data_IF_935954792266
#
_entry.id   IF_935954792266
#
_cell.length_a   1.000
_cell.length_b   1.000
_cell.length_c   1.000
_cell.angle_alpha   90.00
_cell.angle_beta   90.00
_cell.angle_gamma   90.00
#
_symmetry.space_group_name_H-M   'P 1'
#
loop_
_entity.id
_entity.type
_entity.pdbx_description
1 polymer ?
#
# COMPACT_ATOMS: atom_id res chain seq x y z
N UNK A 1 -12.65 8.73 2.33
CA UNK A 1 -11.28 8.79 2.58
C UNK A 1 -11.27 8.67 4.21
N UNK A 2 -12.05 9.02 4.82
CA UNK A 2 -12.16 9.14 6.37
C UNK A 2 -11.89 7.58 6.64
N UNK A 3 -13.00 6.40 6.62
CA UNK A 3 -13.11 5.15 6.65
C UNK A 3 -11.42 4.28 6.71
N UNK A 4 -10.72 4.57 5.58
CA UNK A 4 -9.67 4.16 4.91
C UNK A 4 -8.14 4.10 5.95
N UNK A 5 -8.55 6.04 6.33
CA UNK A 5 -7.52 6.64 6.84
C UNK A 5 -7.43 6.37 8.53
N UNK A 6 -8.56 5.94 8.91
CA UNK A 6 -9.27 5.59 10.40
C UNK A 6 -8.65 3.74 10.37
N UNK A 7 -8.73 2.95 9.80
CA UNK A 7 -8.38 1.77 9.67
C UNK A 7 -6.60 1.55 9.18
N UNK A 8 -5.92 2.09 8.58
CA UNK A 8 -4.40 2.76 8.57
C UNK A 8 -3.95 3.00 10.31
N UNK A 9 -4.91 3.51 10.70
CA UNK A 9 -4.05 4.09 12.21
C UNK A 9 -4.32 3.38 13.27
N UNK A 10 -5.42 2.34 12.83
CA UNK A 10 -5.95 1.88 13.85
C UNK A 10 -4.70 0.23 13.73
N UNK A 11 -4.53 -0.08 12.46
CA UNK A 11 -3.23 -0.89 12.33
C UNK A 11 -1.76 -0.62 12.82
N UNK A 12 -1.91 0.95 13.28
CA UNK A 12 -0.51 1.90 13.49
C UNK A 12 0.11 1.79 12.44
N UNK A 13 -0.44 1.92 11.34
CA UNK A 13 0.56 2.04 9.39
C UNK A 13 0.37 3.48 9.09
N UNK A 14 1.87 4.29 9.62
CA UNK A 14 2.12 5.51 10.03
C UNK A 14 2.66 5.80 8.17
N UNK A 15 1.81 6.76 7.55
CA UNK A 15 1.85 6.83 6.36
C UNK A 15 0.26 7.96 5.57
N UNK A 16 0.24 7.68 4.69
CA UNK A 16 -0.74 9.07 3.76
C UNK A 16 -0.87 7.59 3.23
N UNK A 17 -2.45 7.53 3.03
CA UNK A 17 -3.41 7.14 2.11
C UNK A 17 -3.68 7.36 0.78
N UNK A 18 -3.45 6.53 -0.27
CA UNK A 18 -3.42 6.48 -1.08
C UNK A 18 -5.09 5.97 -1.69
N UNK A 19 -5.95 6.69 -2.52
CA UNK A 19 -7.00 5.89 -2.67
C UNK A 19 -7.02 5.57 -4.17
N UNK A 20 -7.94 4.49 -4.52
CA UNK A 20 -8.19 4.07 -5.85
C UNK A 20 -6.83 3.86 -6.77
N UNK A 21 -5.66 2.86 -6.47
CA UNK A 21 -4.85 3.08 -6.43
C UNK A 21 -4.61 1.32 -7.29
N UNK A 22 -5.02 1.09 -8.73
CA UNK A 22 -4.83 -0.08 -9.31
C UNK A 22 -3.87 -0.80 -9.20
N UNK A 23 -3.77 -2.24 -8.65
CA UNK A 23 -2.61 -3.31 -8.16
C UNK A 23 -2.95 -4.30 -8.68
N UNK A 24 -2.48 -5.07 -9.98
CA UNK A 24 -2.37 -6.47 -10.28
C UNK A 24 -4.03 -7.08 -10.71
N UNK A 25 -4.80 -5.83 -11.49
CA UNK A 25 -6.20 -5.66 -11.58
C UNK A 25 -7.15 -5.43 -10.37
N UNK A 26 -6.57 -5.18 -9.11
CA UNK A 26 -7.03 -4.96 -8.62
C UNK A 26 -7.58 -3.37 -7.91
N UNK A 27 -8.69 -2.43 -7.46
CA UNK A 27 -8.30 -1.46 -7.09
C UNK A 27 -8.33 -1.30 -6.08
N UNK A 28 -7.23 -0.76 -4.76
CA UNK A 28 -7.28 -0.95 -3.53
C UNK A 28 -6.88 0.51 -3.21
N UNK A 29 -6.62 0.36 -1.91
CA UNK A 29 -6.04 1.85 -0.88
C UNK A 29 -4.43 1.58 -0.29
N UNK A 30 -3.83 2.01 -0.87
CA UNK A 30 -2.01 2.01 -0.28
C UNK A 30 -2.10 2.99 0.61
N UNK A 31 -1.39 2.37 1.50
CA UNK A 31 -0.30 3.03 3.27
C UNK A 31 1.03 3.55 2.60
N UNK A 32 1.38 5.00 2.25
CA UNK A 32 3.02 5.01 1.62
C UNK A 32 3.25 5.68 2.97
N UNK A 33 4.95 5.60 3.11
CA UNK A 33 6.27 6.82 3.97
C UNK A 33 6.35 7.47 2.62
N UNK A 34 6.39 8.80 2.92
CA UNK A 34 7.81 9.70 2.14
C UNK A 34 9.10 9.49 2.41
N UNK A 35 10.27 9.02 1.85
CA UNK A 35 11.44 8.82 2.29
C UNK A 35 12.52 10.79 2.01
N UNK A 36 11.70 11.05 3.27
CA UNK A 36 12.07 12.87 3.45
C UNK A 36 13.16 12.61 2.65
N UNK A 37 14.62 12.24 2.98
CA UNK A 37 16.13 12.14 2.59
C UNK A 37 16.28 11.52 1.60
N UNK A 38 15.56 10.54 1.04
CA UNK A 38 15.49 10.38 -0.51
C UNK A 38 14.82 11.42 -1.31
N UNK A 39 13.88 11.70 -1.35
CA UNK A 39 13.03 12.96 -2.33
C UNK A 39 14.00 13.69 -2.15
N UNK A 40 14.32 14.73 -1.02
CA UNK A 40 15.76 15.54 -1.29
C UNK A 40 16.66 15.53 -1.88
N UNK A 41 17.46 14.50 -2.03
CA UNK A 41 18.30 13.69 -2.65
C UNK A 41 18.08 13.75 -4.37
N UNK A 42 16.87 13.47 -4.76
CA UNK A 42 16.56 13.12 -5.69
C UNK A 42 15.66 14.23 -6.81
N UNK A 43 14.92 15.27 -6.05
CA UNK A 43 15.31 16.52 -6.12
C UNK A 43 16.23 17.42 -6.50
N UNK A 44 17.09 17.35 -5.93
CA UNK A 44 18.31 17.97 -5.94
C UNK A 44 19.06 17.44 -7.44
N UNK A 45 19.32 16.29 -7.39
CA UNK A 45 19.89 15.19 -8.46
C UNK A 45 19.13 15.14 -9.96
N UNK A 46 18.21 15.57 -10.24
CA UNK A 46 17.02 15.71 -11.10
C UNK A 46 16.56 14.29 -11.62
N UNK A 47 16.01 13.30 -10.61
CA UNK A 47 15.40 12.16 -10.17
C UNK A 47 13.88 12.37 -9.68
N UNK A 48 13.46 12.59 -11.13
CA UNK A 48 11.49 12.80 -10.61
C UNK A 48 10.89 11.25 -10.03
N UNK A 49 9.77 11.29 -9.90
CA UNK A 49 9.39 10.37 -9.99
C UNK A 49 9.19 8.92 -11.34
N UNK A 50 9.31 8.05 -11.67
CA UNK A 50 9.27 7.50 -12.83
C UNK A 50 8.10 6.41 -12.98
N UNK A 51 7.02 6.86 -13.39
CA UNK A 51 5.89 5.56 -13.31
C UNK A 51 5.70 5.07 -14.71
N UNK A 52 6.83 5.23 -15.58
CA UNK A 52 6.43 4.83 -16.76
C UNK A 52 6.69 3.49 -17.29
N UNK A 53 6.08 2.36 -17.28
CA UNK A 53 6.09 0.93 -16.97
C UNK A 53 7.47 0.75 -18.54
N UNK A 54 7.61 2.07 -18.89
CA UNK A 54 8.53 1.27 -20.11
C UNK A 54 9.76 1.24 -19.87
N UNK A 55 10.41 2.28 -19.09
CA UNK A 55 11.34 2.79 -18.15
C UNK A 55 12.09 1.08 -17.26
N UNK A 56 10.93 0.47 -16.86
CA UNK A 56 11.64 -0.92 -16.04
C UNK A 56 12.71 -1.77 -17.05
N UNK A 57 12.40 -2.06 -18.16
CA UNK A 57 12.98 -2.80 -19.19
C UNK A 57 14.33 -2.40 -18.61
N UNK A 58 15.12 -1.07 -18.83
CA UNK A 58 16.65 -0.51 -18.84
C UNK A 58 16.73 -0.95 -17.03
N UNK A 59 15.84 -0.96 -16.10
CA UNK A 59 16.31 -1.75 -15.06
C UNK A 59 17.22 -3.45 -14.49
N UNK A 60 17.00 -3.74 -15.79
CA UNK A 60 17.30 -5.20 -15.68
C UNK A 60 18.75 -5.32 -16.33
N UNK A 61 19.45 -4.19 -17.29
CA UNK A 61 20.20 -4.18 -17.23
C UNK A 61 21.31 -3.67 -16.28
N UNK A 62 22.61 -4.81 -16.20
CA UNK A 62 23.35 -4.57 -14.80
C UNK A 62 24.37 -3.43 -14.88
N UNK A 63 24.33 -3.11 -15.89
CA UNK A 63 25.10 -1.93 -16.60
C UNK A 63 24.59 -0.58 -15.57
N UNK A 64 22.90 -0.63 -15.57
CA UNK A 64 22.48 0.59 -14.90
C UNK A 64 22.45 0.67 -13.71
N UNK A 65 22.55 -0.44 -13.11
CA UNK A 65 22.01 -0.88 -11.48
C UNK A 65 22.40 0.18 -10.54
N UNK A 66 23.39 1.19 -11.07
CA UNK A 66 24.23 2.35 -9.91
C UNK A 66 23.57 3.53 -10.41
N UNK A 67 22.76 3.40 -11.86
CA UNK A 67 22.02 4.92 -11.64
C UNK A 67 20.42 4.56 -11.42
N UNK A 68 19.75 3.71 -10.92
CA UNK A 68 18.78 3.43 -10.69
C UNK A 68 18.90 4.16 -9.17
N UNK A 69 17.96 5.08 -9.15
CA UNK A 69 17.69 5.93 -7.73
C UNK A 69 17.53 4.88 -6.56
N UNK A 70 17.60 5.35 -5.23
CA UNK A 70 16.61 4.92 -4.52
C UNK A 70 15.07 4.64 -4.58
N UNK A 71 13.93 4.05 -3.98
CA UNK A 71 12.49 4.09 -4.01
C UNK A 71 12.51 5.59 -2.79
N UNK A 72 11.63 6.77 -3.79
CA UNK A 72 11.14 7.49 -3.00
C UNK A 72 10.13 7.57 -1.79
N UNK A 73 9.47 6.34 -1.72
CA UNK A 73 8.33 5.48 -0.77
C UNK A 73 9.07 4.47 -0.44
N UNK A 74 8.07 4.15 0.69
CA UNK A 74 7.48 2.82 1.38
C UNK A 74 6.43 2.75 1.31
N UNK A 75 5.90 1.57 0.67
CA UNK A 75 4.77 0.77 1.10
C UNK A 75 4.68 0.06 2.47
N UNK A 76 3.91 0.70 3.46
CA UNK A 76 3.31 -0.03 4.61
C UNK A 76 2.57 -0.73 4.83
N UNK A 77 1.19 -0.98 3.94
CA UNK A 77 0.49 -1.50 3.86
C UNK A 77 -0.11 -1.09 2.45
N UNK A 78 -1.37 -2.55 2.16
CA UNK A 78 -2.45 -2.28 1.21
C UNK A 78 -3.88 -2.62 2.11
N UNK A 79 -4.63 -1.73 1.90
CA UNK A 79 -6.21 -1.42 2.58
C UNK A 79 -6.96 -1.82 1.80
N UNK A 80 -8.12 -2.89 1.67
CA UNK A 80 -8.81 -3.61 0.67
C UNK A 80 -10.13 -3.53 1.11
N UNK A 81 -10.94 -2.49 1.12
CA UNK A 81 -12.48 -2.27 0.97
C UNK A 81 -13.18 -3.61 0.24
N UNK A 82 -14.02 -4.23 1.29
CA UNK A 82 -14.80 -5.44 0.95
C UNK A 82 -15.85 -5.49 1.61
N UNK A 83 -17.12 -5.74 1.54
CA UNK A 83 -18.40 -6.19 2.24
C UNK A 83 -18.43 -7.23 2.68
N UNK A 84 -18.00 -8.35 2.73
CA UNK A 84 -18.37 -10.04 2.40
C UNK A 84 -16.73 -10.67 2.97
N UNK A 85 -16.93 -11.27 3.78
CA UNK A 85 -15.29 -11.70 4.43
C UNK A 85 -15.09 -12.91 3.47
N UNK A 86 -15.71 -13.44 2.90
CA UNK A 86 -15.48 -14.91 2.07
C UNK A 86 -15.05 -14.54 0.89
N UNK A 87 -14.79 -12.41 0.62
CA UNK A 87 -14.09 -12.74 -0.71
C UNK A 87 -12.59 -12.04 0.09
N UNK A 88 -12.85 -11.90 1.10
CA UNK A 88 -11.02 -11.39 1.54
C UNK A 88 -9.93 -11.92 1.46
N UNK A 89 -9.71 -13.14 1.29
CA UNK A 89 -8.44 -13.75 1.05
C UNK A 89 -8.15 -13.83 -0.34
N UNK A 90 -9.28 -13.74 -1.12
CA UNK A 90 -9.08 -13.78 -3.10
C UNK A 90 -8.81 -12.11 -2.91
N UNK A 91 -9.38 -11.92 -2.49
CA UNK A 91 -9.22 -10.01 -2.75
C UNK A 91 -7.35 -9.48 -2.18
N UNK A 92 -6.96 -10.03 -1.10
CA UNK A 92 -5.88 -9.90 -0.35
C UNK A 92 -4.81 -10.63 -1.05
N UNK A 93 -4.88 -11.99 -1.77
CA UNK A 93 -3.93 -13.09 -1.45
C UNK A 93 -2.47 -12.63 -2.57
N UNK A 94 -2.61 -11.43 -3.23
CA UNK A 94 -1.53 -11.60 -4.65
C UNK A 94 -0.70 -9.97 -4.18
N UNK A 95 -1.69 -9.62 -2.81
CA UNK A 95 -1.44 -8.16 -2.63
C UNK A 95 0.08 -8.35 -1.40
N UNK A 96 -0.61 -9.32 -0.67
CA UNK A 96 0.44 -9.69 0.56
C UNK A 96 1.40 -10.19 0.24
N UNK A 97 2.07 -10.04 -1.45
CA UNK A 97 3.08 -10.75 -1.87
C UNK A 97 4.48 -9.07 -1.96
N UNK A 98 3.71 -8.03 -1.75
CA UNK A 98 3.89 -6.51 -2.16
C UNK A 98 4.06 -5.90 -0.54
N UNK A 99 3.78 -6.17 0.20
CA UNK A 99 3.80 -5.59 1.57
C UNK A 99 2.27 -6.02 2.76
N UNK A 100 2.04 -5.67 4.13
CA UNK A 100 1.02 -5.90 4.37
C UNK A 100 -0.14 -5.60 3.81
N UNK A 101 -1.34 -6.47 4.40
CA UNK A 101 -2.33 -6.32 3.62
C UNK A 101 -3.65 -6.87 4.68
N UNK A 102 -4.77 -5.55 4.61
CA UNK A 102 -5.73 -6.29 5.28
C UNK A 102 -6.70 -5.37 4.67
N UNK A 103 -8.48 -6.54 5.29
CA UNK A 103 -9.29 -6.09 4.67
C UNK A 103 -10.43 -4.91 5.51
N UNK A 104 -10.61 -4.15 4.44
CA UNK A 104 -11.72 -3.24 5.52
C UNK A 104 -12.80 -3.60 5.40
N UNK A 105 -13.55 -4.05 6.59
CA UNK A 105 -15.22 -4.64 6.35
C UNK A 105 -16.37 -3.80 7.21
N UNK A 106 -17.35 -3.39 6.74
CA UNK A 106 -18.32 -3.55 8.20
C UNK A 106 -18.27 -3.67 9.46
N UNK A 107 -18.69 -3.66 10.25
CA UNK A 107 -18.81 -4.20 11.82
C UNK A 107 -20.54 -5.30 11.54
N UNK A 108 -19.96 -6.01 11.02
CA UNK A 108 -21.21 -7.20 11.37
C UNK A 108 -20.85 -8.51 12.14
N UNK A 109 -21.62 -9.72 12.60
CA UNK A 109 -21.75 -10.24 13.30
C UNK A 109 -20.97 -11.21 12.14
N UNK A 110 -19.30 -11.81 12.73
CA UNK A 110 -18.78 -12.36 12.01
C UNK A 110 -18.11 -13.91 12.39
N UNK A 111 -18.38 -15.18 11.99
CA UNK A 111 -18.45 -16.40 11.54
C UNK A 111 -16.50 -16.39 11.85
N UNK A 112 -16.51 -17.11 12.89
CA UNK A 112 -14.70 -16.89 13.29
C UNK A 112 -13.78 -18.27 12.71
N UNK A 113 -14.19 -18.90 11.74
CA UNK A 113 -13.81 -19.60 10.89
C UNK A 113 -13.06 -18.71 9.87
N UNK A 114 -13.73 -17.83 8.86
CA UNK A 114 -13.20 -17.36 7.92
C UNK A 114 -11.78 -16.25 8.50
N UNK A 115 -12.25 -15.77 9.93
CA UNK A 115 -10.93 -14.93 10.09
C UNK A 115 -9.53 -16.04 10.77
N UNK A 116 -9.96 -16.93 11.23
CA UNK A 116 -8.73 -18.25 11.79
C UNK A 116 -7.99 -18.13 10.08
N UNK A 117 -9.08 -18.56 9.14
CA UNK A 117 -7.97 -18.83 7.50
C UNK A 117 -7.27 -17.27 7.40
N UNK A 118 -8.08 -16.28 7.63
CA UNK A 118 -6.80 -14.83 7.09
C UNK A 118 -5.52 -14.75 8.28
N UNK A 119 -6.07 -14.83 9.43
CA UNK A 119 -5.04 -14.59 10.43
C UNK A 119 -3.65 -16.14 9.83
N UNK A 120 -4.15 -17.06 9.51
CA UNK A 120 -3.14 -18.36 8.99
C UNK A 120 -2.39 -17.69 7.90
N UNK A 121 -3.10 -17.16 6.78
CA UNK A 121 -2.37 -16.44 5.27
C UNK A 121 -1.90 -15.35 5.99
N UNK A 122 -1.95 -14.20 7.24
CA UNK A 122 -1.55 -13.13 7.72
C UNK A 122 -2.20 -11.81 7.14
N UNK A 123 -3.48 -11.94 6.50
CA UNK A 123 -4.72 -11.06 6.29
C UNK A 123 -4.78 -10.25 7.29
N UNK A 124 -4.55 -9.01 7.49
CA UNK A 124 -5.47 -8.28 8.72
C UNK A 124 -6.81 -7.89 8.15
N UNK A 125 -7.44 -7.56 9.52
CA UNK A 125 -8.58 -7.10 9.24
C UNK A 125 -8.97 -6.58 10.33
N UNK A 126 -9.83 -5.19 9.61
CA UNK A 126 -10.44 -3.75 10.52
C UNK A 126 -11.78 -3.99 10.13
N UNK A 127 -12.65 -4.08 11.12
CA UNK A 127 -14.15 -3.87 10.88
C UNK A 127 -14.14 -2.36 11.00
N UNK A 128 -14.96 -1.81 10.23
CA UNK A 128 -16.02 -0.26 10.18
C UNK A 128 -17.15 -0.45 10.85
N UNK A 129 -17.71 0.28 12.40
CA UNK A 129 -19.38 0.03 12.59
C UNK A 129 -19.82 1.51 11.95
N UNK A 130 -20.99 1.46 12.34
CA UNK A 130 -21.97 2.87 11.63
C UNK A 130 -22.01 4.02 11.95
N UNK A 131 -20.80 4.15 12.82
CA UNK A 131 -19.99 5.82 13.12
C UNK A 131 -19.10 6.04 12.47
N UNK A 132 -18.10 5.02 12.18
CA UNK A 132 -17.26 4.91 11.25
C UNK A 132 -16.02 4.58 12.04
N UNK A 133 -16.38 4.18 13.32
CA UNK A 133 -14.81 3.77 14.11
C UNK A 133 -14.51 2.47 13.74
N UNK A 134 -13.37 2.32 13.30
CA UNK A 134 -12.22 1.28 12.90
C UNK A 134 -11.97 0.48 14.11
N UNK A 135 -12.02 -0.87 13.86
CA UNK A 135 -11.74 -1.99 15.36
C UNK A 135 -11.12 -2.82 14.27
N UNK A 136 -9.29 -3.27 14.70
CA UNK A 136 -8.85 -4.48 14.39
C UNK A 136 -8.76 -5.82 15.14
N UNK A 137 -9.21 -6.51 14.10
CA UNK A 137 -9.92 -7.84 14.35
C UNK A 137 -8.85 -9.04 14.34
N UNK A 138 -7.79 -8.95 13.40
CA UNK A 138 -6.99 -9.69 13.24
C UNK A 138 -5.91 -8.77 12.79
N UNK A 139 -4.38 -8.62 12.88
CA UNK A 139 -3.53 -8.28 12.40
C UNK A 139 -2.89 -8.85 11.55
N UNK A 140 -2.09 -7.75 10.26
CA UNK A 140 -1.48 -8.13 9.33
C UNK A 140 -0.57 -8.53 9.45
N UNK A 141 0.38 -9.53 8.99
CA UNK A 141 1.35 -9.87 8.62
C UNK A 141 2.27 -9.03 7.68
N UNK A 142 3.59 -8.84 7.64
CA UNK A 142 4.41 -8.47 6.38
C UNK A 142 5.19 -9.93 6.09
N UNK A 143 4.24 -10.73 4.68
CA UNK A 143 4.51 -11.32 3.94
C UNK A 143 5.49 -11.24 3.07
N UNK A 144 5.69 -9.67 2.69
CA UNK A 144 6.14 -9.56 1.53
C UNK A 144 7.73 -10.02 1.35
N UNK A 145 8.38 -10.06 2.26
CA UNK A 145 9.72 -10.19 3.03
C UNK A 145 10.07 -11.81 2.47
N UNK A 146 9.07 -12.71 2.52
CA UNK A 146 9.20 -14.14 1.75
C UNK A 146 9.26 -14.03 0.50
N UNK A 147 8.81 -12.90 -0.27
CA UNK A 147 8.74 -13.09 -1.94
C UNK A 147 9.61 -12.22 -2.40
N UNK A 148 10.41 -11.87 -2.04
CA UNK A 148 11.51 -10.49 -2.26
C UNK A 148 10.94 -9.83 -3.07
N UNK A 149 12.09 -8.58 -3.71
CA UNK A 149 12.37 -7.66 -4.18
C UNK A 149 11.18 -7.89 -5.79
N UNK A 150 10.59 -7.10 -6.49
CA UNK A 150 10.05 -7.67 -7.32
C UNK A 150 10.01 -6.04 -8.41
N UNK A 151 10.37 -6.44 -9.87
CA UNK A 151 9.94 -5.44 -10.85
C UNK A 151 8.87 -4.22 -10.34
N UNK A 152 7.79 -4.85 -10.54
CA UNK A 152 6.21 -4.94 -9.92
C UNK A 152 5.87 -3.93 -8.80
N UNK A 153 6.59 -4.46 -8.02
CA UNK A 153 6.83 -3.54 -6.52
C UNK A 153 7.78 -2.70 -6.65
N UNK A 154 8.87 -2.87 -7.46
CA UNK A 154 9.54 -1.10 -7.87
C UNK A 154 8.73 -0.39 -8.30
N UNK A 155 8.02 -0.94 -9.66
CA UNK A 155 7.39 0.29 -10.00
C UNK A 155 6.42 0.45 -9.48
N UNK A 156 5.57 -0.29 -8.78
CA UNK A 156 4.36 0.58 -7.59
C UNK A 156 5.03 1.34 -6.99
N UNK A 157 5.92 1.51 -5.87
CA UNK A 157 6.86 2.37 -5.38
C UNK A 157 6.79 3.56 -6.52
N UNK A 158 7.47 3.92 -7.48
CA UNK A 158 7.44 4.89 -8.36
C UNK A 158 6.15 5.83 -8.57
N UNK A 159 5.40 5.20 -8.73
CA UNK A 159 3.74 5.17 -9.15
C UNK A 159 3.22 5.85 -7.66
N UNK A 160 3.16 5.11 -6.42
CA UNK A 160 3.11 5.69 -5.35
C UNK A 160 3.50 6.87 -4.98
N UNK A 161 4.85 7.19 -5.44
CA UNK A 161 5.59 8.35 -5.55
C UNK A 161 5.39 9.44 -5.95
N UNK A 162 4.99 9.51 -7.22
CA UNK A 162 4.41 10.31 -8.46
C UNK A 162 3.00 11.17 -7.78
N UNK A 163 2.05 9.32 -7.01
CA UNK A 163 0.76 10.26 -6.35
C UNK A 163 0.49 10.82 -4.71
N UNK A 164 2.14 10.69 -3.97
CA UNK A 164 1.77 11.41 -2.47
C UNK A 164 2.50 12.19 -2.42
N UNK A 165 3.72 12.97 -4.08
CA UNK A 165 3.84 14.35 -4.03
C UNK A 165 2.65 14.94 -4.87
N UNK A 166 1.74 14.58 -5.44
CA UNK A 166 0.56 15.36 -6.07
C UNK A 166 -0.45 15.54 -5.11
N UNK A 167 -0.54 14.48 -4.20
CA UNK A 167 -1.36 15.16 -2.98
C UNK A 167 -1.05 15.82 -1.93
N UNK A 168 0.70 16.15 -1.68
CA UNK A 168 1.36 17.00 -1.53
C UNK A 168 1.28 18.45 -1.48
N UNK A 169 1.16 18.95 -3.23
CA UNK A 169 1.12 19.76 -3.60
C UNK A 169 -0.15 20.37 -3.71
N UNK A 170 -1.32 19.39 -3.85
CA UNK A 170 -2.66 19.80 -4.20
C UNK A 170 -2.89 20.14 -2.30
N UNK A 171 -2.54 19.87 -1.34
CA UNK A 171 -2.70 20.01 -0.16
C UNK A 171 -2.27 21.67 0.69
N UNK A 172 -1.36 21.93 -0.37
CA UNK A 172 -0.65 23.29 0.13
C UNK A 172 -0.92 24.34 -1.07
N UNK A 173 -2.21 25.14 -0.67
CA UNK A 173 -2.46 26.75 -1.49
C UNK A 173 -1.06 27.46 -1.67
N UNK A 174 -0.62 27.35 -2.75
CA UNK A 174 0.43 28.82 -3.08
C UNK A 174 0.25 30.28 -1.97
N UNK A 175 1.18 31.05 -1.72
CA UNK A 175 0.81 32.00 -0.66
C UNK A 175 0.07 32.93 -1.39
#
# INVERSE_FOLDING_TARGET
MLPLQCAAEALAWRGVVIPDVEVLGQRVSAVVRLRHDVHDWRSRNGWPPESDPSWFRSWFDPSLHDQIPVPGVDLIGVLVPENRIDRALRSCGTLMTLAPCAVVLPATDMDPWPLIELDYYGVGVVTIDAEGTPAPVVPAEDRSTEFGPSLFGRWLLEVLYAKVLDLATTAAPLP
#
